data_IF_840956359354
#
_entry.id   IF_840956359354
#
_cell.length_a   1.000
_cell.length_b   1.000
_cell.length_c   1.000
_cell.angle_alpha   90.00
_cell.angle_beta   90.00
_cell.angle_gamma   90.00
#
_symmetry.space_group_name_H-M   'P 1'
#
loop_
_entity.id
_entity.type
_entity.pdbx_description
1 polymer ?
#
# COMPACT_ATOMS: atom_id res chain seq x y z
N UNK A 1 30.74 4.53 -0.73
CA UNK A 1 29.79 5.11 -0.96
C UNK A 1 29.67 5.94 0.48
N UNK A 2 29.36 7.61 0.01
CA UNK A 2 29.62 8.45 1.60
C UNK A 2 27.99 7.73 2.31
N UNK A 3 28.30 8.08 3.44
CA UNK A 3 27.27 7.41 4.18
C UNK A 3 25.46 8.36 4.67
N UNK A 4 25.00 8.60 3.58
CA UNK A 4 23.81 9.83 3.21
C UNK A 4 23.03 8.31 3.11
N UNK A 5 21.87 9.48 4.38
CA UNK A 5 21.04 9.03 4.42
C UNK A 5 19.67 8.97 2.82
N UNK A 6 19.02 7.98 2.76
CA UNK A 6 18.04 7.81 1.48
C UNK A 6 16.51 8.13 2.11
N UNK A 7 16.44 7.56 2.90
CA UNK A 7 14.84 7.63 3.64
C UNK A 7 15.47 7.10 4.95
N UNK A 8 14.30 7.89 6.07
CA UNK A 8 14.09 7.61 7.51
C UNK A 8 12.53 6.96 7.48
N UNK A 9 12.65 5.91 8.08
CA UNK A 9 11.65 5.15 8.54
C UNK A 9 10.90 5.62 9.55
N UNK A 10 9.40 6.08 9.59
CA UNK A 10 8.59 6.25 10.84
C UNK A 10 8.99 5.75 11.82
N UNK A 11 8.74 6.19 12.82
CA UNK A 11 8.85 5.73 14.60
C UNK A 11 10.55 4.59 14.50
N UNK A 12 11.38 4.73 13.89
CA UNK A 12 12.63 4.79 13.71
C UNK A 12 13.23 5.42 14.96
N UNK A 13 14.87 4.94 15.37
CA UNK A 13 15.38 5.87 16.08
C UNK A 13 16.06 6.99 15.48
N UNK A 14 16.27 6.66 13.76
CA UNK A 14 16.75 8.09 13.21
C UNK A 14 15.64 9.08 13.12
N UNK A 15 14.78 8.95 13.22
CA UNK A 15 12.90 9.30 12.85
C UNK A 15 13.16 10.12 14.46
N UNK A 16 13.25 9.61 15.09
CA UNK A 16 13.32 10.15 16.61
C UNK A 16 13.62 11.05 17.02
N UNK A 17 15.60 11.12 16.41
CA UNK A 17 16.11 11.87 16.66
C UNK A 17 16.42 13.39 16.09
N UNK A 18 15.09 12.86 14.85
CA UNK A 18 15.21 14.37 14.14
C UNK A 18 15.68 14.12 12.36
N UNK A 19 16.28 12.94 12.06
CA UNK A 19 17.26 12.72 11.04
C UNK A 19 16.68 12.86 9.93
N UNK A 20 16.81 13.09 8.78
CA UNK A 20 16.28 13.93 7.34
C UNK A 20 16.85 12.96 6.30
N UNK A 21 16.17 12.80 5.17
CA UNK A 21 16.95 12.37 4.01
C UNK A 21 17.87 13.44 3.53
N UNK A 22 18.74 12.92 3.04
CA UNK A 22 20.36 13.74 2.66
C UNK A 22 20.54 14.15 3.60
N UNK A 23 20.76 14.06 5.17
CA UNK A 23 21.79 14.17 5.77
C UNK A 23 22.86 13.28 5.86
N UNK A 24 23.75 13.80 5.81
CA UNK A 24 25.33 13.10 5.55
C UNK A 24 26.17 12.32 7.18
N UNK A 25 26.04 11.13 7.23
CA UNK A 25 26.66 11.55 8.58
C UNK A 25 28.49 11.05 8.86
N UNK A 26 28.67 11.76 9.39
CA UNK A 26 30.14 12.00 9.70
C UNK A 26 30.84 11.23 10.88
N UNK A 27 30.13 10.94 12.24
CA UNK A 27 30.99 10.46 12.93
C UNK A 27 29.49 9.52 13.95
N UNK A 28 30.00 8.77 14.71
CA UNK A 28 29.07 7.94 15.53
C UNK A 28 29.41 7.57 16.90
N UNK A 29 29.36 7.75 17.72
CA UNK A 29 29.90 6.77 18.90
C UNK A 29 31.37 7.47 19.07
N UNK A 30 31.41 8.75 18.39
CA UNK A 30 33.02 8.95 18.88
C UNK A 30 34.01 8.30 17.70
N UNK A 31 33.62 8.14 16.09
CA UNK A 31 34.17 7.31 16.10
C UNK A 31 33.51 7.77 14.12
N UNK A 32 34.50 8.36 13.39
CA UNK A 32 34.05 8.69 12.36
C UNK A 32 33.69 7.73 11.17
N UNK A 33 33.23 8.61 10.18
CA UNK A 33 32.24 7.61 9.33
C UNK A 33 32.52 8.53 7.74
N UNK A 34 33.56 7.52 7.39
CA UNK A 34 33.46 8.33 5.70
C UNK A 34 32.90 7.21 4.58
N UNK A 35 32.52 6.01 5.23
CA UNK A 35 31.64 5.09 4.06
C UNK A 35 30.59 4.50 5.20
N UNK A 36 29.76 3.79 4.37
CA UNK A 36 28.37 2.96 4.42
C UNK A 36 28.85 1.86 5.43
N UNK A 37 30.40 1.06 5.07
CA UNK A 37 30.63 0.10 5.75
C UNK A 37 31.13 0.25 6.96
N UNK A 38 31.65 1.26 7.48
CA UNK A 38 31.96 1.89 8.91
C UNK A 38 31.22 2.42 9.66
N UNK A 39 29.86 2.86 9.03
CA UNK A 39 28.43 2.28 10.21
C UNK A 39 28.09 1.54 10.47
N UNK A 40 28.04 0.39 9.72
CA UNK A 40 27.55 -0.87 9.81
C UNK A 40 28.72 -1.76 11.10
N UNK A 41 30.25 -1.32 11.04
CA UNK A 41 30.83 -1.70 11.77
C UNK A 41 30.53 -1.21 12.96
N UNK A 42 30.11 0.14 13.49
CA UNK A 42 30.26 0.54 14.27
C UNK A 42 29.18 0.44 15.34
N UNK A 43 27.90 0.21 14.59
CA UNK A 43 26.52 -0.21 14.66
C UNK A 43 26.55 -1.77 15.69
N UNK A 44 27.51 -2.61 14.79
CA UNK A 44 27.75 -3.69 15.22
C UNK A 44 28.11 -4.18 16.44
N UNK A 45 28.80 -3.25 17.35
CA UNK A 45 29.73 -3.06 18.55
C UNK A 45 28.89 -2.81 19.63
N UNK A 46 27.11 -2.18 19.15
CA UNK A 46 26.68 -1.69 20.17
C UNK A 46 25.16 -2.82 20.29
N UNK A 47 24.36 -2.69 21.94
CA UNK A 47 23.35 -3.24 21.67
C UNK A 47 22.10 -2.48 21.50
N UNK A 48 20.98 -3.28 21.55
CA UNK A 48 19.64 -2.64 21.41
C UNK A 48 19.65 -1.59 23.18
N UNK A 49 18.89 -0.51 23.09
CA UNK A 49 18.80 0.46 24.06
C UNK A 49 19.57 1.00 24.44
N UNK A 50 21.12 0.78 23.35
CA UNK A 50 22.51 2.42 23.50
C UNK A 50 21.82 3.34 22.80
N UNK A 51 22.44 4.31 24.05
CA UNK A 51 22.29 5.80 23.08
C UNK A 51 23.48 6.02 23.10
N UNK A 52 23.37 6.43 21.70
CA UNK A 52 24.72 6.97 20.76
C UNK A 52 24.85 8.29 20.40
N UNK A 53 25.42 8.87 20.22
CA UNK A 53 25.89 10.22 19.53
C UNK A 53 25.92 9.92 18.20
N UNK A 54 25.57 10.69 17.73
CA UNK A 54 25.80 11.06 15.59
C UNK A 54 25.68 12.28 15.40
N UNK A 55 26.81 12.80 14.73
CA UNK A 55 26.99 13.43 14.12
C UNK A 55 26.66 13.78 12.41
N UNK A 56 25.95 14.48 11.65
CA UNK A 56 25.44 14.71 10.55
C UNK A 56 25.77 16.38 10.31
N UNK A 57 25.92 16.18 8.81
CA UNK A 57 25.26 17.45 8.32
C UNK A 57 24.18 17.28 7.30
N UNK A 58 23.92 18.95 7.26
CA UNK A 58 22.30 19.06 6.60
C UNK A 58 22.87 20.45 6.45
N UNK A 59 22.55 20.63 4.68
CA UNK A 59 22.44 21.79 3.62
C UNK A 59 24.07 22.32 3.98
N UNK A 60 25.22 21.80 4.38
CA UNK A 60 26.61 22.24 4.68
C UNK A 60 27.19 22.59 6.45
N UNK A 61 25.70 22.32 7.26
CA UNK A 61 25.67 22.95 8.52
C UNK A 61 26.09 21.14 9.44
N UNK A 62 27.08 21.04 9.91
CA UNK A 62 27.01 19.84 10.63
C UNK A 62 26.43 20.65 12.36
N UNK A 63 25.21 18.89 12.49
CA UNK A 63 24.58 19.02 13.92
C UNK A 63 25.25 17.84 14.29
N UNK A 64 24.73 17.59 15.99
CA UNK A 64 24.81 16.62 16.32
C UNK A 64 23.54 16.05 16.85
N UNK A 65 23.02 14.94 17.31
CA UNK A 65 22.00 14.12 17.84
C UNK A 65 22.11 12.96 18.59
N UNK A 66 21.35 12.44 19.51
CA UNK A 66 21.35 11.28 19.95
C UNK A 66 20.21 10.40 19.58
N UNK A 67 20.86 9.11 19.89
CA UNK A 67 19.61 8.43 19.50
C UNK A 67 19.76 7.35 20.01
N UNK A 68 18.77 6.04 20.29
CA UNK A 68 18.40 4.76 20.74
C UNK A 68 18.66 3.55 20.39
N UNK A 69 18.97 2.36 19.81
CA UNK A 69 19.36 2.11 19.07
C UNK A 69 17.87 0.63 19.85
N UNK A 70 16.98 0.50 18.61
CA UNK A 70 15.87 -0.39 18.77
C UNK A 70 16.43 -2.15 18.71
N UNK A 71 15.84 -2.98 19.41
CA UNK A 71 16.25 -3.98 19.03
C UNK A 71 15.68 -4.73 17.74
N UNK A 72 14.25 -4.06 17.33
CA UNK A 72 13.34 -4.33 16.62
C UNK A 72 12.88 -2.90 15.81
N UNK A 73 12.59 -2.85 14.64
CA UNK A 73 11.96 -1.53 14.52
C UNK A 73 10.46 -2.34 14.48
N UNK A 74 9.45 -2.05 14.48
CA UNK A 74 7.96 -1.98 14.49
C UNK A 74 7.77 -1.81 12.97
N UNK A 75 7.24 -2.84 12.28
CA UNK A 75 6.66 -2.27 10.74
C UNK A 75 5.90 -1.46 10.80
N UNK A 76 6.08 -0.76 9.69
CA UNK A 76 5.26 1.00 9.63
C UNK A 76 3.82 -0.01 9.03
N UNK A 77 3.08 0.92 10.29
CA UNK A 77 1.39 0.36 9.64
C UNK A 77 0.55 1.42 9.05
N UNK A 78 -0.01 1.02 8.24
CA UNK A 78 -0.60 2.39 7.19
C UNK A 78 -2.27 3.00 7.94
N UNK A 79 -2.36 4.18 8.36
CA UNK A 79 -3.17 4.47 8.88
C UNK A 79 -4.45 4.23 7.77
N UNK A 80 -5.93 3.89 8.65
CA UNK A 80 -6.95 3.24 7.59
C UNK A 80 -7.80 4.08 8.50
N UNK A 81 -8.78 4.71 7.14
CA UNK A 81 -10.07 5.18 7.51
C UNK A 81 -10.86 4.64 7.48
N UNK A 82 -10.77 3.88 6.30
CA UNK A 82 -12.13 2.73 5.83
C UNK A 82 -13.26 3.17 4.52
N UNK A 83 -12.38 4.37 4.34
CA UNK A 83 -13.85 4.40 2.51
C UNK A 83 -12.96 4.11 1.80
N UNK A 84 -13.61 4.09 0.55
CA UNK A 84 -13.29 4.08 -0.82
C UNK A 84 -13.63 5.14 -1.63
N UNK A 85 -12.64 5.95 -1.56
CA UNK A 85 -12.91 7.05 -2.71
C UNK A 85 -13.48 6.90 -4.17
N UNK A 86 -14.34 7.55 -4.62
CA UNK A 86 -14.51 8.12 -6.24
C UNK A 86 -13.95 8.44 -6.80
N UNK A 87 -12.86 7.89 -7.43
CA UNK A 87 -11.64 8.44 -8.57
C UNK A 87 -12.11 8.93 -9.86
N UNK A 88 -13.09 8.61 -10.19
CA UNK A 88 -13.73 10.23 -11.19
C UNK A 88 -14.52 11.20 -10.63
N UNK A 89 -14.65 11.45 -8.89
CA UNK A 89 -15.09 12.66 -9.02
C UNK A 89 -14.00 13.94 -9.28
N UNK A 90 -14.26 14.98 -9.66
CA UNK A 90 -13.64 15.94 -10.13
C UNK A 90 -14.16 17.11 -9.22
N UNK A 91 -15.13 17.78 -8.45
CA UNK A 91 -14.90 18.62 -7.57
C UNK A 91 -14.45 18.44 -6.78
N UNK A 92 -13.81 19.83 -5.59
CA UNK A 92 -13.57 19.81 -4.72
C UNK A 92 -13.76 18.71 -3.47
N UNK A 93 -13.23 18.03 -2.70
CA UNK A 93 -13.35 17.27 -1.46
C UNK A 93 -13.29 15.74 -2.33
N UNK A 94 -13.67 15.01 -1.26
CA UNK A 94 -13.18 13.20 -1.45
C UNK A 94 -14.60 12.66 -1.19
N UNK A 95 -15.42 12.54 -2.69
CA UNK A 95 -16.47 12.02 -2.55
C UNK A 95 -16.40 10.21 -2.05
N UNK A 96 -17.42 9.69 -1.39
CA UNK A 96 -17.10 8.44 -0.46
C UNK A 96 -17.67 7.75 -1.55
N UNK A 97 -17.50 6.47 -2.19
CA UNK A 97 -17.75 5.62 -3.03
C UNK A 97 -18.89 4.49 -2.00
N UNK A 98 -17.81 4.03 -0.97
CA UNK A 98 -18.39 2.70 0.33
C UNK A 98 -17.60 3.19 1.36
N UNK A 99 -18.03 2.84 2.23
CA UNK A 99 -17.60 2.22 3.47
C UNK A 99 -17.53 1.00 3.92
N UNK A 100 -16.21 0.57 4.71
CA UNK A 100 -15.87 -0.98 4.73
C UNK A 100 -16.51 -0.85 6.03
N UNK A 101 -17.08 -2.08 6.36
CA UNK A 101 -17.97 -2.82 7.66
C UNK A 101 -17.09 -2.38 8.50
N UNK A 102 -17.14 -2.29 9.98
CA UNK A 102 -16.23 -2.24 10.81
C UNK A 102 -14.89 -1.40 10.79
N UNK A 103 -15.08 -0.49 10.24
CA UNK A 103 -14.16 0.61 9.71
C UNK A 103 -14.35 2.27 11.09
N UNK A 104 -13.53 2.59 10.96
CA UNK A 104 -13.52 4.02 11.59
C UNK A 104 -14.41 4.58 11.19
N UNK A 105 -14.81 4.80 9.64
CA UNK A 105 -15.98 5.64 9.16
C UNK A 105 -16.88 4.97 9.56
N UNK A 106 -16.98 4.13 9.33
CA UNK A 106 -18.36 3.45 9.68
C UNK A 106 -18.57 3.67 11.18
N UNK A 107 -17.94 3.66 12.35
CA UNK A 107 -18.23 3.82 13.56
C UNK A 107 -19.10 5.47 13.91
N UNK A 108 -18.58 6.10 12.54
CA UNK A 108 -19.20 7.56 13.10
C UNK A 108 -19.94 7.90 12.27
N UNK A 109 -20.63 6.87 11.56
CA UNK A 109 -21.76 7.00 10.65
C UNK A 109 -21.18 7.52 9.12
N UNK A 110 -20.20 7.53 8.89
CA UNK A 110 -20.27 7.95 7.76
C UNK A 110 -20.48 7.13 6.14
N UNK A 111 -21.28 7.32 5.23
CA UNK A 111 -21.79 6.95 4.09
C UNK A 111 -21.50 7.00 2.77
N UNK A 112 -21.93 6.20 2.27
CA UNK A 112 -21.76 6.36 0.29
C UNK A 112 -22.17 7.95 0.01
N UNK A 113 -21.82 8.41 -0.91
CA UNK A 113 -22.65 9.56 -0.85
C UNK A 113 -21.73 10.95 -0.44
N UNK A 114 -21.29 10.54 0.75
CA UNK A 114 -20.66 12.05 1.53
C UNK A 114 -19.46 12.51 1.03
N UNK A 115 -19.27 14.27 1.15
CA UNK A 115 -18.17 14.52 0.88
C UNK A 115 -17.59 14.75 1.76
N UNK A 116 -16.37 14.22 2.08
CA UNK A 116 -15.32 14.89 3.13
C UNK A 116 -14.31 15.74 2.56
N UNK A 117 -14.65 16.83 3.36
CA UNK A 117 -13.72 18.51 2.85
C UNK A 117 -12.53 18.90 3.96
N UNK A 118 -12.70 18.22 4.91
CA UNK A 118 -11.05 18.31 5.55
C UNK A 118 -10.90 17.53 6.53
N UNK A 119 -9.53 17.26 7.08
CA UNK A 119 -9.09 16.15 8.45
C UNK A 119 -8.38 17.58 9.03
N UNK A 120 -8.82 17.30 10.26
CA UNK A 120 -8.99 18.45 11.34
C UNK A 120 -9.02 20.06 11.17
N UNK A 121 -7.67 20.17 10.55
CA UNK A 121 -7.87 21.79 10.32
C UNK A 121 -7.50 22.42 8.94
N UNK A 122 -6.97 20.48 8.27
CA UNK A 122 -6.53 20.42 6.80
C UNK A 122 -7.87 20.43 5.62
N UNK A 123 -8.05 21.49 5.15
CA UNK A 123 -8.67 21.67 3.79
C UNK A 123 -8.41 20.15 2.66
N UNK A 124 -9.29 19.01 2.64
CA UNK A 124 -8.43 17.87 1.48
C UNK A 124 -9.73 18.10 0.00
N UNK A 125 -8.74 18.33 -0.93
CA UNK A 125 -9.22 18.85 -2.03
C UNK A 125 -9.88 17.73 -3.03
N UNK A 126 -9.02 16.83 -3.09
CA UNK A 126 -9.31 15.75 -3.67
C UNK A 126 -8.64 14.02 -2.52
N UNK A 127 -8.85 12.58 -3.03
CA UNK A 127 -8.54 11.96 -2.97
C UNK A 127 -7.14 11.18 -3.00
N UNK A 128 -6.42 12.08 -3.40
CA UNK A 128 -4.83 11.93 -3.38
C UNK A 128 -4.38 12.82 -2.20
N UNK A 129 -4.85 14.39 -2.20
CA UNK A 129 -4.38 14.88 -0.75
C UNK A 129 -4.87 13.83 0.36
N UNK A 130 -6.31 13.64 0.40
CA UNK A 130 -6.60 12.77 1.73
C UNK A 130 -5.79 11.27 2.04
N UNK A 131 -5.45 11.09 1.28
CA UNK A 131 -3.78 10.05 1.26
C UNK A 131 -2.60 10.23 1.96
N UNK A 132 -2.40 11.74 1.16
CA UNK A 132 -1.25 12.36 1.88
C UNK A 132 -1.29 12.83 3.10
N UNK A 133 -2.27 13.42 3.25
CA UNK A 133 -2.37 14.19 4.75
C UNK A 133 -2.78 12.72 5.49
N UNK A 134 -3.57 11.85 5.21
CA UNK A 134 -3.63 10.63 6.26
C UNK A 134 -2.46 9.86 6.73
N UNK A 135 -1.47 10.01 6.34
CA UNK A 135 -0.09 9.23 5.90
C UNK A 135 0.45 9.83 6.83
N UNK A 136 -0.02 11.28 7.48
CA UNK A 136 0.55 11.94 8.32
C UNK A 136 0.21 11.44 9.97
N UNK A 137 -0.57 11.04 10.11
CA UNK A 137 -1.09 10.42 11.33
C UNK A 137 -0.67 8.43 11.62
N UNK A 138 -0.74 8.57 12.92
CA UNK A 138 -0.63 6.96 13.57
C UNK A 138 -1.99 6.49 13.24
N UNK A 139 -2.16 5.06 12.66
CA UNK A 139 -3.05 4.52 13.28
C UNK A 139 -4.24 4.31 14.03
N UNK A 140 -3.52 5.16 15.31
CA UNK A 140 -4.46 4.53 16.68
C UNK A 140 -4.61 6.45 16.97
N UNK A 141 -4.59 7.25 16.16
CA UNK A 141 -4.69 8.91 15.94
C UNK A 141 -5.63 8.83 16.36
N UNK A 142 -6.76 9.95 17.22
CA UNK A 142 -7.92 10.72 17.00
C UNK A 142 -8.24 12.11 16.28
N UNK A 143 -8.69 11.69 15.21
CA UNK A 143 -8.73 12.64 14.18
C UNK A 143 -10.12 13.31 13.81
N UNK A 144 -10.08 14.85 14.01
CA UNK A 144 -11.46 15.26 13.30
C UNK A 144 -11.76 15.00 11.93
N UNK A 145 -13.28 14.62 11.03
CA UNK A 145 -13.22 14.72 10.25
C UNK A 145 -14.78 15.72 10.09
N UNK A 146 -14.27 17.03 8.94
CA UNK A 146 -15.41 17.14 8.13
C UNK A 146 -16.09 16.85 7.25
N UNK A 147 -17.11 16.13 6.53
CA UNK A 147 -18.09 16.29 5.71
C UNK A 147 -19.59 16.66 5.54
N UNK A 148 -20.12 16.62 3.97
CA UNK A 148 -21.12 17.21 3.89
C UNK A 148 -22.04 16.26 3.47
N UNK A 149 -23.30 16.12 3.64
CA UNK A 149 -24.29 14.96 3.82
C UNK A 149 -25.59 15.59 3.73
N UNK A 150 -26.42 15.85 2.08
CA UNK A 150 -27.16 16.54 1.63
C UNK A 150 -27.52 17.69 1.73
N UNK A 151 -26.15 18.51 1.66
CA UNK A 151 -26.20 20.07 1.63
C UNK A 151 -25.86 20.49 3.88
N UNK A 152 -25.69 19.67 4.11
CA UNK A 152 -25.26 19.75 5.55
C UNK A 152 -24.34 19.46 5.92
N UNK A 153 -22.97 20.27 6.72
CA UNK A 153 -22.51 20.02 7.39
C UNK A 153 -22.03 19.29 8.84
N UNK A 154 -21.25 18.13 8.47
CA UNK A 154 -20.82 17.56 9.74
C UNK A 154 -19.47 17.03 10.10
N UNK A 155 -19.17 17.52 11.33
CA UNK A 155 -17.67 16.68 11.97
C UNK A 155 -17.72 16.13 13.16
N UNK A 156 -17.19 15.20 12.99
CA UNK A 156 -17.27 14.40 13.97
C UNK A 156 -15.61 13.71 13.83
N UNK A 157 -15.28 13.55 15.32
CA UNK A 157 -14.12 12.42 15.55
C UNK A 157 -14.32 11.55 15.85
N UNK A 158 -13.15 10.14 15.10
CA UNK A 158 -13.05 9.18 14.95
C UNK A 158 -11.08 8.72 15.40
N UNK A 159 -10.95 7.89 16.17
CA UNK A 159 -10.01 6.82 16.11
C UNK A 159 -9.38 6.35 14.50
N UNK A 160 -8.40 6.58 13.99
CA UNK A 160 -7.77 5.82 12.74
C UNK A 160 -8.05 4.24 13.30
N UNK A 161 -7.70 3.30 12.58
CA UNK A 161 -7.24 1.78 12.87
C UNK A 161 -6.31 1.42 11.82
N UNK A 162 -5.26 0.58 12.49
CA UNK A 162 -4.11 -0.32 11.12
C UNK A 162 -4.93 -0.40 9.88
N UNK A 163 -4.26 -0.77 9.16
CA UNK A 163 -4.98 -1.16 7.73
C UNK A 163 -4.81 -2.63 8.05
N UNK A 164 -6.28 -3.36 7.90
CA UNK A 164 -6.30 -4.27 7.77
C UNK A 164 -5.65 -5.48 6.87
N UNK A 165 -4.99 -6.30 7.55
CA UNK A 165 -4.28 -7.30 6.56
C UNK A 165 -4.59 -8.43 5.92
N UNK A 166 -6.17 -8.69 6.82
CA UNK A 166 -7.27 -9.74 5.70
C UNK A 166 -7.56 -8.46 4.32
N UNK A 167 -8.13 -9.11 3.90
CA UNK A 167 -8.79 -8.73 2.81
C UNK A 167 -10.20 -8.19 3.22
N UNK A 168 -10.34 -6.79 2.85
CA UNK A 168 -12.09 -6.56 3.42
C UNK A 168 -12.71 -7.63 2.86
N UNK A 169 -13.96 -7.95 3.32
CA UNK A 169 -14.93 -8.19 2.97
C UNK A 169 -15.99 -7.42 2.26
N UNK A 170 -15.72 -6.73 1.23
CA UNK A 170 -16.94 -5.81 0.16
C UNK A 170 -18.08 -6.85 -0.30
N UNK A 171 -18.91 -6.23 -0.01
CA UNK A 171 -20.00 -6.25 -0.39
C UNK A 171 -20.62 -6.74 -1.80
N UNK A 172 -20.33 -7.33 -2.47
CA UNK A 172 -20.05 -7.00 -3.77
C UNK A 172 -21.63 -6.94 -4.54
N UNK A 173 -21.46 -6.29 -5.65
CA UNK A 173 -22.18 -6.65 -6.05
C UNK A 173 -22.77 -7.81 -6.84
N UNK A 174 -23.97 -8.62 -6.35
CA UNK A 174 -24.46 -9.92 -6.37
C UNK A 174 -24.19 -10.31 -7.60
N UNK A 175 -23.30 -11.31 -7.79
CA UNK A 175 -23.47 -11.92 -9.59
C UNK A 175 -24.76 -12.28 -10.03
N UNK A 176 -24.87 -11.34 -11.12
CA UNK A 176 -26.14 -11.37 -12.02
C UNK A 176 -26.82 -12.53 -11.70
N UNK A 177 -27.96 -12.88 -11.30
CA UNK A 177 -28.60 -14.40 -11.33
C UNK A 177 -29.34 -15.13 -12.31
N UNK A 178 -28.82 -14.24 -13.23
CA UNK A 178 -29.51 -14.70 -14.46
C UNK A 178 -28.66 -16.40 -14.84
N UNK A 179 -29.14 -17.80 -15.36
CA UNK A 179 -28.07 -18.24 -15.99
C UNK A 179 -27.21 -17.59 -16.82
N UNK A 180 -25.77 -18.30 -16.91
CA UNK A 180 -25.17 -17.81 -17.76
C UNK A 180 -25.60 -17.93 -18.98
N UNK A 181 -25.07 -17.36 -20.50
CA UNK A 181 -25.73 -17.90 -21.87
C UNK A 181 -24.30 -19.17 -22.15
N UNK A 182 -24.85 -19.79 -23.35
CA UNK A 182 -23.89 -20.86 -23.64
C UNK A 182 -22.21 -20.31 -23.77
N UNK A 183 -21.59 -20.48 -23.36
CA UNK A 183 -20.03 -20.08 -23.61
C UNK A 183 -19.13 -21.07 -24.49
N UNK A 184 -18.96 -20.76 -25.25
CA UNK A 184 -18.36 -21.02 -26.87
C UNK A 184 -16.49 -20.71 -26.19
N UNK A 185 -16.10 -20.34 -25.31
CA UNK A 185 -14.74 -20.02 -24.90
C UNK A 185 -14.25 -20.95 -24.16
N UNK A 186 -12.72 -20.82 -24.38
CA UNK A 186 -11.91 -21.69 -23.12
C UNK A 186 -12.15 -21.05 -22.18
N UNK A 187 -12.46 -21.68 -20.95
CA UNK A 187 -12.68 -21.58 -19.36
C UNK A 187 -11.86 -22.83 -18.84
N UNK A 188 -10.71 -22.45 -17.13
CA UNK A 188 -9.77 -23.12 -16.86
C UNK A 188 -8.60 -22.73 -17.21
N UNK A 189 -7.46 -23.54 -17.24
CA UNK A 189 -6.29 -22.89 -17.38
C UNK A 189 -5.88 -22.73 -18.93
N UNK A 190 -5.23 -21.95 -19.65
CA UNK A 190 -5.25 -21.74 -21.01
C UNK A 190 -4.12 -20.77 -21.14
N UNK A 191 -3.57 -21.35 -22.10
CA UNK A 191 -2.26 -20.82 -22.61
C UNK A 191 -2.63 -19.41 -23.93
N UNK A 192 -1.80 -18.49 -23.30
CA UNK A 192 -2.04 -17.92 -23.92
C UNK A 192 -1.01 -17.20 -24.65
N UNK A 193 -0.25 -16.91 -26.09
CA UNK A 193 0.44 -16.25 -27.02
C UNK A 193 0.13 -15.00 -27.24
N UNK A 194 0.91 -14.35 -26.38
CA UNK A 194 0.61 -12.36 -26.89
C UNK A 194 1.81 -12.04 -28.01
N UNK A 195 0.73 -11.46 -29.12
CA UNK A 195 1.59 -11.25 -30.54
C UNK A 195 2.73 -10.74 -30.14
N UNK A 196 2.62 -9.44 -29.31
CA UNK A 196 3.83 -8.35 -29.51
C UNK A 196 4.90 -8.97 -27.91
N UNK A 197 4.99 -9.85 -27.68
CA UNK A 197 5.69 -10.27 -26.39
C UNK A 197 6.33 -11.80 -26.63
N UNK A 198 7.30 -11.89 -25.86
CA UNK A 198 8.20 -13.28 -26.66
C UNK A 198 7.84 -14.31 -25.42
N UNK A 199 7.28 -13.90 -23.92
CA UNK A 199 6.51 -14.13 -23.15
C UNK A 199 5.64 -14.93 -23.30
N UNK A 200 5.84 -16.29 -22.80
CA UNK A 200 4.42 -17.41 -22.70
C UNK A 200 3.71 -16.87 -21.49
N UNK A 201 2.27 -16.65 -21.76
CA UNK A 201 1.15 -16.25 -20.39
C UNK A 201 0.53 -17.38 -19.96
N UNK A 202 -0.41 -17.55 -19.06
CA UNK A 202 -1.04 -18.25 -18.91
C UNK A 202 -2.37 -17.48 -18.17
N UNK A 203 -3.19 -18.07 -18.54
CA UNK A 203 -4.99 -17.41 -18.46
C UNK A 203 -5.51 -18.25 -17.34
N UNK A 204 -6.02 -18.14 -16.03
CA UNK A 204 -7.02 -18.79 -15.16
C UNK A 204 -8.34 -17.77 -15.71
N UNK A 205 -9.02 -18.60 -16.54
CA UNK A 205 -10.42 -18.44 -16.77
C UNK A 205 -11.81 -19.05 -16.00
N UNK A 206 -12.25 -18.89 -14.91
CA UNK A 206 -12.97 -19.17 -14.14
C UNK A 206 -13.87 -20.24 -15.21
N UNK A 207 -14.48 -21.18 -14.72
CA UNK A 207 -15.43 -21.64 -15.43
C UNK A 207 -16.80 -21.10 -15.09
N UNK A 208 -17.12 -20.70 -14.36
CA UNK A 208 -18.77 -20.08 -14.75
C UNK A 208 -18.31 -18.32 -15.52
N UNK A 209 -17.41 -18.51 -16.22
CA UNK A 209 -16.93 -17.26 -17.14
C UNK A 209 -18.40 -16.66 -17.93
N UNK A 210 -18.72 -15.60 -18.14
CA UNK A 210 -20.15 -15.11 -18.98
C UNK A 210 -19.56 -13.61 -19.33
N UNK A 211 -19.69 -13.60 -20.65
CA UNK A 211 -19.50 -12.84 -21.79
C UNK A 211 -20.42 -11.67 -21.83
N UNK A 212 -21.47 -11.90 -21.08
CA UNK A 212 -22.69 -10.53 -21.11
C UNK A 212 -22.46 -9.91 -19.22
N UNK A 213 -21.52 -10.25 -18.58
CA UNK A 213 -20.88 -9.86 -17.73
C UNK A 213 -19.17 -9.40 -17.44
N UNK A 214 -19.27 -7.82 -17.02
CA UNK A 214 -17.83 -7.50 -16.89
C UNK A 214 -17.12 -8.22 -16.27
N UNK A 215 -15.96 -8.90 -16.51
CA UNK A 215 -14.56 -9.38 -15.84
C UNK A 215 -13.30 -8.40 -15.45
N UNK A 216 -13.27 -8.50 -14.49
CA UNK A 216 -11.86 -7.56 -13.97
C UNK A 216 -9.93 -8.63 -14.59
N UNK A 217 -9.55 -8.34 -14.96
CA UNK A 217 -8.30 -8.45 -15.38
C UNK A 217 -7.40 -8.64 -14.06
N UNK A 218 -6.76 -9.19 -13.79
CA UNK A 218 -5.33 -9.40 -13.17
C UNK A 218 -4.41 -9.45 -13.64
N UNK A 219 -3.19 -9.18 -13.46
CA UNK A 219 -2.04 -9.30 -13.90
C UNK A 219 -0.92 -9.59 -12.99
N UNK A 220 -0.61 -11.14 -12.90
CA UNK A 220 -0.01 -11.33 -11.86
C UNK A 220 1.30 -11.76 -12.07
N UNK A 221 2.78 -10.86 -12.10
CA UNK A 221 3.63 -10.93 -12.15
C UNK A 221 4.86 -11.43 -11.14
N UNK A 222 4.69 -12.60 -11.43
CA UNK A 222 4.83 -13.60 -10.56
C UNK A 222 6.83 -13.70 -10.53
N UNK A 223 7.64 -13.93 -9.48
CA UNK A 223 9.44 -14.23 -9.55
C UNK A 223 9.59 -14.75 -10.69
N UNK A 224 11.04 -14.91 -11.34
CA UNK A 224 11.05 -15.22 -12.65
C UNK A 224 11.57 -16.82 -12.00
N UNK A 225 11.45 -17.66 -13.33
CA UNK A 225 11.54 -19.19 -13.31
C UNK A 225 10.35 -19.77 -13.68
N UNK A 226 10.65 -20.91 -12.94
CA UNK A 226 9.56 -21.99 -12.91
C UNK A 226 8.07 -21.68 -12.18
N UNK A 227 7.30 -21.43 -12.69
CA UNK A 227 5.92 -21.47 -12.20
C UNK A 227 5.49 -22.61 -12.36
N UNK A 228 4.72 -22.98 -10.79
CA UNK A 228 4.09 -23.88 -11.19
C UNK A 228 2.31 -23.77 -11.37
N UNK A 229 2.11 -23.97 -12.76
CA UNK A 229 0.91 -23.71 -13.64
C UNK A 229 -0.51 -24.25 -12.23
N UNK A 230 -0.30 -25.60 -11.88
CA UNK A 230 -1.03 -26.26 -10.98
C UNK A 230 -1.47 -25.94 -9.68
N UNK A 231 -0.56 -25.51 -9.36
CA UNK A 231 -0.20 -24.27 -7.67
C UNK A 231 -1.15 -23.34 -7.94
N UNK A 232 -0.90 -22.55 -9.28
CA UNK A 232 -1.37 -20.89 -9.40
C UNK A 232 -2.50 -21.55 -9.57
N UNK A 233 -3.04 -22.19 -10.51
CA UNK A 233 -4.57 -22.42 -10.95
C UNK A 233 -5.86 -22.93 -9.28
N UNK A 234 -4.89 -23.54 -8.82
CA UNK A 234 -5.85 -23.73 -6.95
C UNK A 234 -6.05 -22.98 -6.31
N UNK A 235 -4.92 -22.35 -6.19
CA UNK A 235 -5.24 -20.67 -5.97
C UNK A 235 -6.02 -19.86 -5.71
N UNK A 236 -5.91 -19.54 -7.09
CA UNK A 236 -7.10 -18.51 -7.77
C UNK A 236 -8.39 -18.72 -8.71
N UNK A 237 -8.56 -20.31 -8.88
CA UNK A 237 -9.79 -21.00 -9.48
C UNK A 237 -10.99 -20.13 -8.57
N UNK A 238 -10.74 -20.27 -7.11
CA UNK A 238 -12.45 -20.32 -6.47
C UNK A 238 -12.80 -18.93 -5.96
N UNK A 239 -11.66 -17.90 -6.48
CA UNK A 239 -11.66 -16.36 -6.03
C UNK A 239 -11.86 -15.71 -7.27
N UNK A 240 -11.07 -15.95 -8.45
CA UNK A 240 -11.88 -16.06 -9.93
C UNK A 240 -13.29 -16.00 -10.25
N UNK A 241 -13.77 -17.38 -9.70
CA UNK A 241 -15.22 -17.45 -9.95
C UNK A 241 -16.07 -16.48 -8.90
N UNK A 242 -15.72 -16.64 -8.12
CA UNK A 242 -16.58 -15.57 -6.74
C UNK A 242 -16.63 -14.24 -7.36
N UNK A 243 -15.04 -13.94 -7.63
CA UNK A 243 -15.20 -12.48 -8.17
C UNK A 243 -15.13 -11.73 -9.81
N UNK A 244 -15.26 -12.65 -10.55
CA UNK A 244 -15.95 -12.75 -12.13
C UNK A 244 -14.60 -11.85 -12.52
N UNK A 245 -13.12 -12.60 -12.22
CA UNK A 245 -12.03 -12.32 -12.37
C UNK A 245 -10.98 -13.47 -13.49
N UNK A 246 -10.81 -12.55 -14.21
CA UNK A 246 -9.54 -13.17 -15.13
C UNK A 246 -8.14 -13.19 -14.40
N UNK A 247 -7.75 -14.41 -14.18
CA UNK A 247 -6.22 -13.97 -13.81
C UNK A 247 -5.09 -14.17 -14.56
N UNK A 248 -4.30 -13.53 -15.31
CA UNK A 248 -3.25 -13.61 -16.54
C UNK A 248 -2.19 -13.78 -15.52
N UNK A 249 -1.22 -14.79 -15.75
CA UNK A 249 0.30 -15.02 -15.64
C UNK A 249 1.22 -15.14 -16.44
N UNK A 250 2.01 -14.07 -17.16
CA UNK A 250 2.97 -13.74 -18.13
C UNK A 250 3.95 -14.61 -17.15
N UNK A 251 5.14 -15.20 -17.39
CA UNK A 251 6.17 -16.20 -17.17
C UNK A 251 7.23 -15.41 -17.86
N UNK A 252 8.30 -15.08 -16.76
CA UNK A 252 9.75 -14.30 -17.49
C UNK A 252 10.69 -15.19 -17.97
N UNK A 253 10.87 -14.12 -19.44
CA UNK A 253 11.53 -15.32 -20.38
C UNK A 253 12.60 -15.70 -20.00
N UNK A 254 13.62 -15.04 -19.64
CA UNK A 254 14.43 -15.16 -18.09
C UNK A 254 14.74 -16.02 -17.19
N UNK A 255 14.97 -17.15 -16.50
CA UNK A 255 14.55 -18.01 -15.35
C UNK A 255 15.18 -17.31 -14.15
N UNK A 256 16.16 -16.07 -13.91
CA UNK A 256 16.63 -15.22 -12.97
C UNK A 256 16.68 -13.91 -12.88
N UNK A 257 15.46 -13.19 -13.96
CA UNK A 257 14.95 -11.49 -14.19
C UNK A 257 14.14 -11.83 -14.95
N UNK A 258 13.00 -10.63 -14.73
CA UNK A 258 11.85 -9.72 -15.24
C UNK A 258 13.36 -9.06 -16.41
N UNK A 259 12.98 -8.90 -17.66
CA UNK A 259 12.99 -8.02 -18.55
C UNK A 259 12.39 -6.65 -18.82
N UNK A 260 12.74 -5.44 -18.40
CA UNK A 260 11.90 -4.18 -18.59
C UNK A 260 12.05 -3.98 -20.10
N UNK A 261 11.09 -4.08 -20.74
CA UNK A 261 10.81 -3.37 -22.68
C UNK A 261 11.14 -2.14 -22.44
#
# INVERSE_FOLDING_TARGET
>A
MPAEIIAVQPKSPAHDAGLQKGDTLIEMAGKPIARQSELRHILGAHYAGDTISLKYQRDGTVAMTELTLAETLEPYEHPFLGILPDRNHREAGVLVRYVYPNSPAATVAIKQGDLITSLNQTDVADHNQLRVELANFEPSAVITITFFRDGQETNTELTLSPLPLDTPSIDGHSPPSTAAPANNLATGSVQIRLPEEANDCHAIIPDNYRSDVAHGLIVWLHAPGDVNDEVLVEQWKKLAAKHHLIVLAPKAEDENRWQPT
#
